data_IF_860449475018
#
_entry.id   IF_860449475018
#
_cell.length_a   1.000
_cell.length_b   1.000
_cell.length_c   1.000
_cell.angle_alpha   90.00
_cell.angle_beta   90.00
_cell.angle_gamma   90.00
#
_symmetry.space_group_name_H-M   'P 1'
#
loop_
_entity.id
_entity.type
_entity.pdbx_description
1 polymer ?
#
# COMPACT_ATOMS: atom_id res chain seq x y z
N UNK A 1 6.71 2.96 -4.73
CA UNK A 1 6.00 2.23 -6.07
C UNK A 1 6.53 0.71 -6.53
N UNK A 2 5.26 -0.14 -6.63
CA UNK A 2 5.73 -1.57 -6.70
C UNK A 2 5.36 -1.94 -8.18
N UNK A 3 6.36 -2.96 -8.17
CA UNK A 3 5.80 -3.23 -9.99
C UNK A 3 4.99 -4.42 -9.97
N UNK A 4 4.08 -4.67 -10.81
CA UNK A 4 2.83 -5.25 -10.51
C UNK A 4 3.31 -6.80 -10.89
N UNK A 5 4.37 -7.48 -11.83
CA UNK A 5 4.91 -8.33 -11.38
C UNK A 5 5.14 -8.76 -9.95
N UNK A 6 6.54 -8.26 -9.59
CA UNK A 6 6.70 -7.89 -8.34
C UNK A 6 5.64 -8.36 -7.07
N UNK A 7 4.24 -7.90 -7.48
CA UNK A 7 3.29 -8.34 -6.30
C UNK A 7 2.54 -9.17 -6.37
N UNK A 8 2.60 -9.66 -7.94
CA UNK A 8 1.72 -11.12 -8.55
C UNK A 8 2.86 -12.45 -8.03
N UNK A 9 3.90 -12.04 -7.53
CA UNK A 9 5.34 -13.52 -7.62
C UNK A 9 5.10 -13.27 -6.14
N UNK A 10 4.37 -12.43 -5.44
CA UNK A 10 4.06 -12.59 -3.51
C UNK A 10 3.08 -14.10 -3.23
N UNK A 11 2.94 -14.47 -2.07
CA UNK A 11 1.89 -14.99 -1.46
C UNK A 11 1.13 -14.29 -1.18
N UNK A 12 0.25 -14.77 -0.66
CA UNK A 12 -1.23 -13.45 -0.04
C UNK A 12 -0.58 -13.31 1.13
N UNK A 13 -0.31 -14.00 2.27
CA UNK A 13 0.63 -13.60 3.46
C UNK A 13 1.17 -12.43 3.13
N UNK A 14 2.50 -12.38 2.35
CA UNK A 14 3.31 -11.57 2.15
C UNK A 14 2.30 -9.95 1.29
N UNK A 15 1.66 -10.53 0.24
CA UNK A 15 0.68 -9.07 0.54
C UNK A 15 -0.04 -8.81 1.55
N UNK A 16 -0.60 -9.59 2.16
CA UNK A 16 -1.54 -8.64 3.54
C UNK A 16 -0.21 -8.16 4.71
N UNK A 17 0.33 -8.52 4.55
CA UNK A 17 2.16 -7.74 5.41
C UNK A 17 2.31 -6.41 5.03
N UNK A 18 3.09 -6.17 3.68
CA UNK A 18 2.54 -5.45 2.68
C UNK A 18 2.03 -4.49 2.90
N UNK A 19 -0.07 -4.41 2.81
CA UNK A 19 -0.42 -3.72 2.88
C UNK A 19 -0.66 -3.30 4.15
N UNK A 20 -0.64 -4.05 5.09
CA UNK A 20 -0.07 -3.88 6.53
C UNK A 20 1.11 -2.53 7.08
N UNK A 21 1.85 -2.50 6.11
CA UNK A 21 3.18 -1.84 6.39
C UNK A 21 2.66 -0.59 5.65
N UNK A 22 2.28 -0.52 4.64
CA UNK A 22 1.85 0.73 3.28
C UNK A 22 0.84 1.34 4.25
N UNK A 23 0.26 0.94 5.00
CA UNK A 23 -1.40 1.86 5.89
C UNK A 23 -0.40 1.82 6.97
N UNK A 24 0.64 1.51 7.85
CA UNK A 24 1.55 2.27 8.85
C UNK A 24 1.80 3.20 8.39
N UNK A 25 2.41 3.19 7.01
CA UNK A 25 3.54 4.51 6.38
C UNK A 25 2.42 5.49 6.29
N UNK A 26 1.18 5.30 5.47
CA UNK A 26 0.05 5.73 5.02
C UNK A 26 -0.25 6.67 6.36
N UNK A 27 -0.60 6.10 7.58
CA UNK A 27 -0.72 6.89 8.37
C UNK A 27 0.23 8.07 9.55
N UNK A 28 1.37 7.29 9.19
CA UNK A 28 2.52 8.27 10.04
C UNK A 28 2.30 9.60 9.36
N UNK A 29 2.47 9.72 7.52
CA UNK A 29 2.27 10.51 6.71
C UNK A 29 1.17 11.69 7.31
N UNK A 30 0.47 11.27 7.66
CA UNK A 30 -1.11 11.64 7.72
C UNK A 30 -1.04 12.67 9.42
N UNK A 31 -0.62 11.50 10.34
CA UNK A 31 -0.40 12.36 11.62
C UNK A 31 0.86 13.65 11.56
N UNK A 32 2.09 13.32 10.67
CA UNK A 32 2.99 14.14 10.30
C UNK A 32 2.35 15.32 9.97
N UNK A 33 1.51 15.51 8.54
CA UNK A 33 0.54 16.83 8.02
C UNK A 33 -0.02 16.81 9.08
N UNK A 34 -1.43 16.38 9.62
CA UNK A 34 -1.58 16.96 10.99
C UNK A 34 -0.97 18.01 11.87
N UNK A 35 0.51 17.36 12.10
CA UNK A 35 0.93 18.42 13.40
C UNK A 35 1.71 19.35 12.77
N UNK A 36 2.66 19.35 11.66
CA UNK A 36 3.04 20.35 11.09
C UNK A 36 2.71 21.08 10.11
N UNK A 37 1.87 20.78 9.66
CA UNK A 37 0.11 21.57 8.39
C UNK A 37 1.07 21.24 7.11
N UNK A 38 2.25 20.46 7.18
CA UNK A 38 2.63 20.60 5.63
C UNK A 38 3.52 18.82 5.77
N UNK A 39 3.82 18.73 4.76
CA UNK A 39 4.20 17.46 3.93
C UNK A 39 5.61 17.83 3.40
N UNK A 40 6.95 16.95 3.85
CA UNK A 40 8.31 17.74 3.31
C UNK A 40 8.13 16.54 0.90
N UNK A 41 7.36 15.73 1.18
CA UNK A 41 7.01 14.69 0.39
C UNK A 41 5.40 14.46 -0.18
N UNK A 42 4.79 15.38 -0.55
CA UNK A 42 2.91 15.57 -0.95
C UNK A 42 2.69 14.02 -1.57
N UNK A 43 3.20 14.01 -2.73
CA UNK A 43 3.71 12.65 -3.83
C UNK A 43 3.57 11.87 -2.89
N UNK A 44 4.14 11.53 -2.39
CA UNK A 44 4.67 10.13 -1.87
C UNK A 44 3.66 10.13 -0.91
N UNK A 45 2.49 10.74 -0.10
CA UNK A 45 1.20 9.86 0.15
C UNK A 45 0.47 8.99 -0.51
N UNK A 46 0.25 9.72 -2.11
CA UNK A 46 -0.28 10.03 -3.16
C UNK A 46 0.16 8.37 -4.27
N UNK A 47 1.26 8.37 -3.93
CA UNK A 47 1.84 6.91 -4.25
C UNK A 47 1.82 5.54 -3.40
N UNK A 48 2.21 6.03 -2.22
CA UNK A 48 2.12 4.88 -1.41
C UNK A 48 -0.03 4.70 -1.04
N UNK A 49 -1.03 5.17 -1.51
CA UNK A 49 -2.23 5.25 -1.94
C UNK A 49 -2.75 4.01 -2.58
N UNK A 50 -2.02 4.43 -4.04
CA UNK A 50 -1.49 3.73 -5.32
C UNK A 50 -1.37 2.42 -4.61
N UNK A 51 0.30 2.44 -4.16
CA UNK A 51 0.10 0.94 -4.02
C UNK A 51 -0.19 0.03 -2.70
N UNK A 52 -0.98 0.48 -2.47
CA UNK A 52 -2.06 0.11 -1.50
C UNK A 52 -2.87 -0.63 -2.07
N UNK A 53 -3.58 0.48 -3.22
CA UNK A 53 -4.56 0.11 -4.20
C UNK A 53 -4.10 -0.98 -4.92
N UNK A 54 -3.24 -1.33 -5.50
CA UNK A 54 -2.44 -2.44 -6.18
C UNK A 54 -2.59 -3.14 -5.39
N UNK A 55 -1.73 -3.31 -4.23
CA UNK A 55 -1.79 -4.58 -3.71
C UNK A 55 -2.88 -5.41 -2.94
N UNK A 56 -4.37 -4.14 -2.98
CA UNK A 56 -5.44 -5.16 -2.39
C UNK A 56 -6.22 -5.30 -4.08
N UNK A 57 -5.93 -5.07 -4.73
CA UNK A 57 -6.48 -5.54 -6.42
C UNK A 57 -5.73 -7.05 -6.15
N UNK A 58 -4.35 -6.94 -6.21
CA UNK A 58 -3.76 -8.25 -6.66
C UNK A 58 -4.20 -9.23 -5.57
N UNK A 59 -4.73 -9.03 -4.08
CA UNK A 59 -5.18 -9.70 -3.07
C UNK A 59 -6.46 -10.00 -3.23
N UNK A 60 -7.36 -9.68 -4.06
CA UNK A 60 -8.68 -9.89 -4.18
C UNK A 60 -8.48 -10.96 -5.56
N UNK A 61 -7.66 -10.63 -6.72
CA UNK A 61 -7.53 -11.74 -7.90
C UNK A 61 -7.30 -13.42 -6.99
N UNK A 62 -6.17 -13.01 -6.26
CA UNK A 62 -6.00 -14.46 -5.46
C UNK A 62 -7.29 -15.29 -4.67
N UNK A 63 -8.36 -14.06 -4.17
CA UNK A 63 -8.66 -14.66 -3.14
C UNK A 63 -9.86 -15.26 -3.75
N UNK A 64 -10.52 -14.44 -5.56
CA UNK A 64 -11.51 -14.96 -6.51
C UNK A 64 -10.98 -16.36 -6.75
N UNK A 65 -9.62 -16.22 -7.43
CA UNK A 65 -9.20 -17.29 -8.16
C UNK A 65 -9.08 -18.49 -7.08
N UNK A 66 -9.57 -18.79 -5.70
CA UNK A 66 -9.43 -19.84 -4.91
C UNK A 66 -10.80 -19.92 -4.43
N UNK A 67 -12.16 -19.57 -4.61
CA UNK A 67 -13.18 -19.48 -4.26
C UNK A 67 -13.99 -20.54 -5.57
#
# INVERSE_FOLDING_TARGET
MYELKDLRDKSSQELQALNLDISKQIYRMRNELKINRKLDKPHLLKHLKKDRARVLTILSEKTDANS
#
